data_IF_514072241052
#
_entry.id   IF_514072241052
#
_cell.length_a   1.000
_cell.length_b   1.000
_cell.length_c   1.000
_cell.angle_alpha   90.00
_cell.angle_beta   90.00
_cell.angle_gamma   90.00
#
_symmetry.space_group_name_H-M   'P 1'
#
loop_
_entity.id
_entity.type
_entity.pdbx_description
1 polymer ?
#
# COMPACT_ATOMS: atom_id res chain seq x y z
N UNK A 1 -25.11 13.14 -1.86
CA UNK A 1 -25.25 12.29 -3.24
C UNK A 1 -25.42 10.75 -2.21
N UNK A 2 -25.39 9.66 -2.73
CA UNK A 2 -26.15 8.48 -2.21
C UNK A 2 -24.34 7.68 -2.60
N UNK A 3 -23.88 6.78 -2.00
CA UNK A 3 -23.22 6.38 -2.62
C UNK A 3 -23.28 4.43 -1.73
N UNK A 4 -22.64 3.93 -2.99
CA UNK A 4 -22.52 2.56 -3.49
C UNK A 4 -21.20 2.07 -2.66
N UNK A 5 -20.99 0.76 -2.56
CA UNK A 5 -19.99 0.39 -1.90
C UNK A 5 -20.15 -1.35 -2.95
N UNK A 6 -19.07 -1.61 -3.24
CA UNK A 6 -18.55 -2.76 -3.98
C UNK A 6 -17.36 -3.63 -4.09
N UNK A 7 -17.37 -4.64 -3.93
CA UNK A 7 -16.26 -5.39 -3.47
C UNK A 7 -15.69 -6.31 -4.45
N UNK A 8 -14.37 -5.80 -5.11
CA UNK A 8 -14.00 -6.82 -6.37
C UNK A 8 -13.44 -7.42 -5.71
N UNK A 9 -12.45 -7.70 -4.77
CA UNK A 9 -11.13 -8.72 -4.26
C UNK A 9 -10.53 -8.63 -4.90
N UNK A 10 -10.08 -7.48 -5.40
CA UNK A 10 -9.02 -7.90 -6.48
C UNK A 10 -8.86 -8.44 -7.79
N UNK A 11 -10.02 -8.58 -8.36
CA UNK A 11 -10.73 -9.40 -9.74
C UNK A 11 -10.74 -8.63 -10.73
N UNK A 12 -10.85 -8.42 -11.71
CA UNK A 12 -10.43 -7.99 -13.27
C UNK A 12 -11.35 -8.04 -13.35
N UNK A 13 -11.94 -9.27 -13.64
CA UNK A 13 -13.45 -9.60 -14.44
C UNK A 13 -15.08 -9.23 -13.09
N UNK A 14 -14.55 -9.31 -12.04
CA UNK A 14 -15.78 -8.48 -10.62
C UNK A 14 -15.80 -7.01 -11.37
N UNK A 15 -14.71 -6.59 -11.37
CA UNK A 15 -14.36 -5.05 -11.72
C UNK A 15 -15.35 -4.11 -12.97
N UNK A 16 -15.32 -5.33 -14.32
CA UNK A 16 -15.92 -5.34 -15.02
C UNK A 16 -17.44 -5.40 -14.66
N UNK A 17 -17.98 -6.50 -14.28
CA UNK A 17 -19.01 -6.41 -13.58
C UNK A 17 -19.70 -5.60 -13.17
N UNK A 18 -19.14 -5.14 -12.13
CA UNK A 18 -19.38 -3.86 -11.06
C UNK A 18 -19.95 -2.44 -11.78
N UNK A 19 -18.74 -2.38 -12.83
CA UNK A 19 -18.25 -1.11 -13.64
C UNK A 19 -19.72 -1.07 -14.50
N UNK A 20 -19.90 -2.43 -15.52
CA UNK A 20 -21.21 -2.25 -16.19
C UNK A 20 -22.81 -1.76 -15.50
N UNK A 21 -22.81 -2.49 -14.25
CA UNK A 21 -23.77 -2.43 -13.14
C UNK A 21 -23.80 -1.46 -12.77
N UNK A 22 -22.64 -0.39 -12.48
CA UNK A 22 -22.63 1.41 -12.17
C UNK A 22 -23.36 2.16 -13.32
N UNK A 23 -22.60 1.41 -14.98
CA UNK A 23 -23.12 2.71 -15.60
C UNK A 23 -24.96 2.28 -16.31
N UNK A 24 -25.21 0.97 -16.38
CA UNK A 24 -27.27 0.42 -16.01
C UNK A 24 -27.91 1.11 -14.83
N UNK A 25 -27.07 1.76 -14.11
CA UNK A 25 -27.45 2.40 -12.85
C UNK A 25 -27.81 4.07 -13.00
N UNK A 26 -27.02 4.24 -14.25
CA UNK A 26 -26.91 6.12 -14.33
C UNK A 26 -26.16 6.28 -13.32
N UNK A 27 -25.06 6.06 -12.46
CA UNK A 27 -24.48 6.92 -12.22
C UNK A 27 -23.29 7.77 -12.13
N UNK A 28 -23.67 9.34 -11.11
CA UNK A 28 -22.88 10.37 -11.57
C UNK A 28 -21.58 10.07 -11.50
N UNK A 29 -20.67 9.22 -10.80
CA UNK A 29 -19.43 9.11 -10.84
C UNK A 29 -19.02 8.07 -10.07
N UNK A 30 -17.67 7.42 -10.41
CA UNK A 30 -16.64 6.34 -9.72
C UNK A 30 -15.99 6.78 -8.81
N UNK A 31 -15.63 6.18 -8.22
CA UNK A 31 -14.34 5.88 -7.46
C UNK A 31 -13.60 4.49 -7.11
N UNK A 32 -12.69 4.00 -8.10
CA UNK A 32 -11.93 2.68 -8.52
C UNK A 32 -10.53 2.33 -7.42
N UNK A 33 -10.60 1.61 -6.70
CA UNK A 33 -9.13 1.55 -6.30
C UNK A 33 -8.98 0.66 -7.00
N UNK A 34 -7.92 1.35 -7.94
CA UNK A 34 -7.08 0.30 -9.10
C UNK A 34 -5.84 -0.08 -8.37
N UNK A 35 -5.74 -1.35 -9.53
CA UNK A 35 -4.59 -2.10 -9.39
C UNK A 35 -4.21 -3.07 -10.68
N UNK A 36 -3.14 -3.91 -10.92
CA UNK A 36 -2.52 -3.64 -12.07
C UNK A 36 -2.98 -4.07 -13.24
N UNK A 37 -4.06 -5.50 -13.24
CA UNK A 37 -4.33 -6.31 -14.35
C UNK A 37 -5.71 -5.74 -14.68
N UNK A 38 -5.93 -4.51 -14.21
CA UNK A 38 -7.10 -4.01 -15.43
C UNK A 38 -6.68 -3.67 -16.49
N UNK A 39 -8.45 -3.98 -17.26
CA UNK A 39 -8.30 -3.40 -18.72
C UNK A 39 -8.88 -1.83 -18.76
N UNK A 40 -7.75 -0.63 -18.26
CA UNK A 40 -7.66 0.34 -18.51
C UNK A 40 -8.74 1.22 -19.65
N UNK A 41 -8.40 0.52 -21.14
CA UNK A 41 -8.77 1.07 -22.52
C UNK A 41 -10.08 0.63 -22.64
N UNK A 42 -10.46 -0.67 -22.03
CA UNK A 42 -12.02 -0.97 -21.50
C UNK A 42 -12.89 0.17 -21.03
N UNK A 43 -12.26 0.93 -19.78
CA UNK A 43 -12.48 1.85 -19.17
C UNK A 43 -12.59 3.24 -19.71
N UNK A 44 -12.01 3.32 -20.69
CA UNK A 44 -11.57 4.45 -21.46
C UNK A 44 -13.32 5.46 -21.75
N UNK A 45 -14.36 4.81 -21.84
CA UNK A 45 -15.42 5.35 -22.25
C UNK A 45 -15.64 5.93 -20.86
N UNK A 46 -16.01 5.89 -19.63
CA UNK A 46 -15.80 6.36 -18.22
C UNK A 46 -15.04 7.47 -17.65
N UNK A 47 -13.96 7.38 -18.54
CA UNK A 47 -12.65 8.59 -17.96
C UNK A 47 -13.14 9.62 -17.17
N UNK A 48 -14.41 10.32 -17.85
CA UNK A 48 -14.80 11.43 -17.11
C UNK A 48 -15.50 11.63 -15.82
N UNK A 49 -15.99 10.67 -15.26
CA UNK A 49 -16.56 10.26 -14.07
C UNK A 49 -15.85 9.23 -13.41
N UNK A 50 -14.80 8.58 -13.72
CA UNK A 50 -13.80 7.85 -13.20
C UNK A 50 -12.25 8.54 -12.44
N UNK A 51 -12.10 8.55 -11.12
CA UNK A 51 -11.29 8.94 -10.35
C UNK A 51 -10.44 7.26 -9.83
N UNK A 52 -9.57 6.92 -10.02
CA UNK A 52 -8.80 6.27 -9.68
C UNK A 52 -7.91 6.59 -8.37
N UNK A 53 -7.85 5.69 -7.39
CA UNK A 53 -7.08 5.49 -5.86
C UNK A 53 -5.74 4.49 -6.21
N UNK A 54 -4.82 5.06 -5.79
CA UNK A 54 -3.13 3.72 -5.42
C UNK A 54 -2.65 3.82 -6.86
N UNK A 55 -3.28 3.96 -8.18
CA UNK A 55 -2.56 3.74 -9.45
C UNK A 55 -3.35 5.08 -10.29
N UNK A 56 -1.98 5.56 -10.70
CA UNK A 56 -2.29 6.71 -12.06
C UNK A 56 -2.13 5.39 -13.45
N UNK A 57 -3.42 6.04 -14.51
CA UNK A 57 -3.23 6.15 -16.06
C UNK A 57 -3.24 6.81 -16.81
N UNK A 58 -2.88 7.06 -17.59
CA UNK A 58 -2.92 7.94 -18.52
C UNK A 58 -3.78 8.29 -19.12
N UNK A 59 -4.52 9.67 -19.19
CA UNK A 59 -6.38 10.01 -19.42
C UNK A 59 -7.27 10.13 -18.10
N UNK A 60 -6.71 9.03 -17.06
CA UNK A 60 -7.74 9.48 -15.91
C UNK A 60 -7.47 10.48 -15.08
N UNK A 61 -8.34 10.59 -14.24
CA UNK A 61 -7.91 11.44 -12.76
C UNK A 61 -7.65 10.18 -12.01
N UNK A 62 -6.54 10.65 -10.87
CA UNK A 62 -6.37 9.68 -10.15
C UNK A 62 -5.66 10.25 -8.56
N UNK A 63 -5.54 9.42 -7.23
CA UNK A 63 -4.98 9.70 -6.09
C UNK A 63 -3.87 8.53 -5.84
N UNK A 64 -2.78 9.16 -5.82
CA UNK A 64 -1.72 7.71 -6.30
C UNK A 64 -1.22 8.23 -4.16
N UNK A 65 -0.15 6.79 -3.69
CA UNK A 65 0.43 7.16 -2.31
C UNK A 65 1.78 7.66 -3.33
N UNK A 66 2.38 7.70 -2.02
CA UNK A 66 4.16 7.94 -2.25
C UNK A 66 4.54 6.90 -1.59
N UNK A 67 4.38 5.96 -2.37
CA UNK A 67 4.92 3.98 -1.48
C UNK A 67 6.33 4.37 -1.63
N UNK A 68 7.26 4.87 -2.06
CA UNK A 68 9.00 4.82 -2.18
C UNK A 68 9.50 5.74 -0.78
N UNK A 69 8.59 7.23 -0.98
CA UNK A 69 9.19 8.09 0.33
C UNK A 69 8.51 7.22 1.47
N UNK A 70 7.22 6.65 1.62
CA UNK A 70 7.09 6.06 2.80
C UNK A 70 7.69 4.88 3.19
N UNK A 71 8.29 3.87 2.71
CA UNK A 71 9.30 3.07 3.03
C UNK A 71 10.52 3.82 3.50
N UNK A 72 11.23 4.89 2.93
CA UNK A 72 12.15 5.84 3.14
C UNK A 72 11.94 6.28 4.16
N UNK A 73 10.83 6.99 4.24
CA UNK A 73 10.72 7.82 6.45
C UNK A 73 10.90 6.74 7.04
N UNK A 74 10.16 5.56 6.92
CA UNK A 74 10.23 3.88 8.01
C UNK A 74 11.64 3.81 8.20
N UNK A 75 12.62 3.48 6.99
CA UNK A 75 14.35 3.25 7.16
C UNK A 75 14.80 4.85 7.82
N UNK A 76 14.40 5.66 7.38
CA UNK A 76 14.97 6.54 8.33
C UNK A 76 14.73 6.90 9.62
N UNK A 77 13.75 6.57 10.22
CA UNK A 77 12.89 6.07 11.05
C UNK A 77 13.44 5.21 12.33
N UNK A 78 13.94 4.12 11.49
CA UNK A 78 14.70 2.88 12.25
C UNK A 78 16.48 3.43 12.45
N UNK A 79 16.61 3.94 11.53
CA UNK A 79 18.24 4.28 11.47
C UNK A 79 18.42 5.55 12.57
N UNK A 80 17.69 6.61 12.47
CA UNK A 80 17.34 7.51 14.15
C UNK A 80 17.43 6.56 15.30
N UNK A 81 17.09 5.26 15.52
CA UNK A 81 16.90 4.54 16.38
C UNK A 81 17.75 3.55 16.50
N UNK A 82 19.49 3.74 15.50
CA UNK A 82 20.67 2.78 15.56
C UNK A 82 20.42 1.96 14.78
N UNK A 83 19.26 1.21 14.69
CA UNK A 83 18.86 0.33 14.24
C UNK A 83 19.60 -0.37 12.19
N UNK A 84 20.49 -0.94 11.86
CA UNK A 84 21.31 -1.42 10.68
C UNK A 84 21.10 -2.52 9.94
N UNK A 85 20.81 -3.67 11.12
CA UNK A 85 20.53 -4.87 10.33
C UNK A 85 18.95 -5.45 10.18
N UNK A 86 18.78 -5.28 8.67
CA UNK A 86 17.32 -4.53 8.15
C UNK A 86 16.48 -5.96 7.11
N UNK A 87 15.49 -6.72 7.48
CA UNK A 87 15.22 -7.19 6.11
C UNK A 87 14.34 -7.04 6.12
N UNK A 88 13.15 -6.52 4.33
CA UNK A 88 11.92 -6.42 3.62
C UNK A 88 10.90 -7.88 3.61
N UNK A 89 9.97 -7.52 4.03
CA UNK A 89 8.89 -8.22 3.74
C UNK A 89 8.23 -7.73 2.79
N UNK A 90 8.19 -8.18 1.30
CA UNK A 90 7.29 -7.56 0.12
C UNK A 90 6.25 -8.13 -0.37
N UNK A 91 5.63 -7.39 -1.06
CA UNK A 91 4.84 -8.14 -2.11
C UNK A 91 5.41 -8.85 -3.37
N UNK A 92 4.78 -9.46 -4.30
CA UNK A 92 5.05 -9.60 -5.96
C UNK A 92 5.21 -8.77 -6.61
N UNK A 93 6.58 -8.29 -7.37
CA UNK A 93 7.03 -7.21 -8.28
C UNK A 93 5.50 -7.05 -9.14
N UNK A 94 4.79 -8.10 -9.48
CA UNK A 94 3.72 -7.28 -10.70
C UNK A 94 3.03 -6.99 -9.86
N UNK A 95 2.79 -6.44 -8.42
CA UNK A 95 2.01 -5.21 -7.99
C UNK A 95 3.21 -4.08 -7.90
N UNK A 96 2.88 -3.40 -9.02
CA UNK A 96 3.35 -1.73 -9.16
C UNK A 96 4.09 -0.94 -7.98
N UNK A 97 2.66 -0.89 -6.99
CA UNK A 97 3.06 0.06 -6.11
C UNK A 97 3.25 -0.51 -4.59
N UNK A 98 2.72 -1.30 -4.13
CA UNK A 98 2.95 -2.29 -3.05
C UNK A 98 4.37 -3.19 -3.39
N UNK A 99 4.10 -3.71 -4.30
CA UNK A 99 5.19 -4.55 -4.79
C UNK A 99 6.76 -3.62 -5.04
N UNK A 100 6.38 -3.42 -6.43
CA UNK A 100 8.10 -2.84 -7.03
C UNK A 100 8.08 -1.31 -6.51
N UNK A 101 7.67 -0.52 -6.59
CA UNK A 101 7.84 0.71 -6.09
C UNK A 101 8.38 0.72 -4.65
N UNK A 102 7.74 0.13 -3.43
CA UNK A 102 8.05 -0.22 -2.25
C UNK A 102 9.64 -1.08 -2.24
N UNK A 103 9.73 -2.45 -2.79
CA UNK A 103 10.72 -2.95 -2.96
C UNK A 103 12.27 -2.13 -3.42
N UNK A 104 11.87 -1.28 -4.66
CA UNK A 104 12.89 -0.10 -5.26
C UNK A 104 13.35 0.69 -3.62
N UNK A 105 12.75 0.97 -3.33
CA UNK A 105 13.11 2.24 -2.34
C UNK A 105 14.04 1.35 -1.28
N UNK A 106 13.46 0.37 -0.96
CA UNK A 106 14.08 -0.06 0.36
C UNK A 106 15.57 -0.75 -0.87
N UNK A 107 15.69 -1.38 -1.17
CA UNK A 107 16.93 -1.75 -1.95
C UNK A 107 17.99 -0.07 -2.69
N UNK A 108 17.40 0.87 -2.80
CA UNK A 108 18.28 2.19 -3.35
C UNK A 108 18.28 2.89 -1.60
N UNK A 109 17.96 2.77 -1.00
CA UNK A 109 18.45 2.79 0.46
C UNK A 109 19.38 2.10 1.07
N UNK A 110 19.74 0.66 1.02
CA UNK A 110 20.30 0.05 1.10
C UNK A 110 21.65 0.15 0.58
N UNK A 111 21.72 0.23 -0.64
CA UNK A 111 22.59 1.18 -1.80
C UNK A 111 23.32 2.43 -1.39
N UNK A 112 22.39 3.17 -1.06
CA UNK A 112 22.75 4.60 -0.32
C UNK A 112 23.67 4.59 1.15
N UNK A 113 23.27 3.49 1.54
CA UNK A 113 23.53 3.26 3.13
C UNK A 113 24.84 1.99 3.37
N UNK A 114 25.38 1.80 2.59
CA UNK A 114 26.14 0.59 2.13
C UNK A 114 25.37 -0.53 3.41
N UNK A 115 24.36 -0.97 3.16
CA UNK A 115 23.40 -2.24 3.61
C UNK A 115 23.60 -3.19 3.05
N UNK A 116 23.60 -4.60 3.35
CA UNK A 116 23.14 -5.73 2.62
C UNK A 116 22.05 -5.97 2.98
N UNK A 117 21.61 -5.74 1.59
CA UNK A 117 19.60 -5.87 1.26
C UNK A 117 19.26 -7.40 1.34
N UNK A 118 18.74 -7.95 2.31
CA UNK A 118 17.63 -9.05 2.43
C UNK A 118 16.24 -8.57 1.99
N UNK A 119 16.15 -9.09 1.05
CA UNK A 119 14.43 -9.09 1.07
C UNK A 119 13.67 -10.68 0.53
N UNK A 120 12.12 -10.99 0.85
CA UNK A 120 11.47 -11.71 0.74
C UNK A 120 10.26 -11.34 0.00
N UNK A 121 9.96 -12.15 -0.70
CA UNK A 121 8.11 -11.50 -1.58
C UNK A 121 7.54 -12.42 -1.49
N UNK A 122 6.02 -12.12 -1.30
CA UNK A 122 4.93 -12.81 -1.61
C UNK A 122 3.87 -12.34 -1.70
N UNK A 123 2.45 -13.23 -0.82
CA UNK A 123 1.57 -11.98 -1.24
C UNK A 123 1.06 -11.22 0.05
N UNK A 124 -0.02 -10.32 -0.47
CA UNK A 124 -0.47 -9.48 0.56
C UNK A 124 -1.71 -10.27 1.98
N UNK A 125 -1.05 -11.21 2.20
CA UNK A 125 -1.56 -12.09 3.25
C UNK A 125 -1.15 -12.15 4.88
N UNK A 126 -1.44 -12.66 5.68
CA UNK A 126 -1.20 -12.36 6.75
C UNK A 126 0.01 -14.06 7.19
N UNK A 127 -0.49 -15.04 6.27
CA UNK A 127 0.42 -16.11 5.95
C UNK A 127 1.86 -15.82 5.13
N UNK A 128 1.44 -15.26 4.19
CA UNK A 128 2.99 -14.50 3.89
C UNK A 128 3.77 -14.09 4.91
N UNK A 129 2.88 -13.49 5.64
CA UNK A 129 4.04 -12.23 6.41
C UNK A 129 5.07 -13.19 7.64
N UNK A 130 4.09 -13.60 8.18
CA UNK A 130 4.44 -15.15 9.23
C UNK A 130 5.32 -16.14 8.66
N UNK A 131 5.43 -16.38 6.98
CA UNK A 131 6.23 -17.38 6.59
C UNK A 131 7.71 -16.63 6.55
N UNK A 132 7.40 -15.53 5.43
CA UNK A 132 8.53 -14.59 4.92
C UNK A 132 9.44 -14.18 6.13
N UNK A 133 9.05 -13.93 7.71
CA UNK A 133 9.73 -13.26 8.74
C UNK A 133 10.44 -15.06 9.10
N UNK A 134 10.38 -15.89 8.92
CA UNK A 134 10.38 -17.20 9.31
C UNK A 134 12.07 -17.51 7.69
N UNK A 135 11.67 -17.44 6.94
CA UNK A 135 12.59 -16.90 5.88
C UNK A 135 13.93 -16.07 6.44
N UNK A 136 13.70 -15.10 6.63
CA UNK A 136 14.38 -13.66 7.01
C UNK A 136 15.21 -13.86 7.72
N UNK A 137 14.29 -14.05 9.01
CA UNK A 137 15.18 -14.11 10.70
C UNK A 137 16.44 -14.48 10.77
N UNK A 138 17.36 -13.58 10.94
CA UNK A 138 18.87 -13.91 11.51
C UNK A 138 19.42 -14.00 13.04
N UNK A 139 19.95 -14.39 13.52
CA UNK A 139 20.44 -14.25 15.12
C UNK A 139 20.68 -12.31 15.26
N UNK A 140 21.00 -11.82 13.92
CA UNK A 140 21.53 -10.32 14.18
C UNK A 140 20.39 -9.21 13.70
N UNK A 141 19.62 -9.92 12.79
CA UNK A 141 18.16 -9.09 12.64
C UNK A 141 17.73 -8.38 13.98
N UNK A 142 17.85 -7.25 13.41
CA UNK A 142 17.18 -6.00 14.46
C UNK A 142 15.56 -5.76 13.88
N UNK A 143 15.39 -5.64 12.48
CA UNK A 143 14.00 -4.77 12.14
C UNK A 143 13.75 -5.51 11.10
N UNK A 144 12.51 -6.12 11.10
CA UNK A 144 11.49 -6.46 9.68
C UNK A 144 10.55 -5.05 9.22
N UNK A 145 11.37 -4.95 8.20
CA UNK A 145 10.20 -3.96 7.31
C UNK A 145 9.47 -4.07 6.19
N UNK A 146 7.91 -4.33 6.70
CA UNK A 146 7.25 -5.07 5.84
C UNK A 146 6.55 -3.84 4.79
N UNK A 147 5.76 -4.47 3.66
CA UNK A 147 5.50 -3.26 2.82
C UNK A 147 4.04 -3.18 3.18
N UNK A 148 3.87 -3.82 4.35
CA UNK A 148 1.84 -3.36 4.61
C UNK A 148 1.98 -3.71 6.15
N UNK A 149 0.88 -3.28 7.06
CA UNK A 149 0.47 -3.96 7.57
C UNK A 149 0.10 -5.39 8.28
N UNK A 150 -0.44 -5.72 7.03
CA UNK A 150 -1.07 -7.19 7.27
C UNK A 150 0.10 -8.18 7.13
N UNK A 151 1.67 -7.46 6.11
CA UNK A 151 2.65 -8.58 6.51
C UNK A 151 3.11 -8.15 8.09
N UNK A 152 3.27 -7.22 8.47
CA UNK A 152 3.56 -6.58 10.05
C UNK A 152 2.85 -7.49 10.71
N UNK A 153 1.53 -7.48 10.57
CA UNK A 153 1.15 -8.60 11.74
C UNK A 153 1.24 -10.28 11.68
N UNK A 154 1.66 -10.36 10.45
CA UNK A 154 2.01 -12.04 10.36
C UNK A 154 3.66 -12.48 10.53
N UNK A 155 4.66 -11.54 10.46
CA UNK A 155 5.77 -10.93 10.88
C UNK A 155 5.68 -10.82 12.50
N UNK A 156 5.46 -10.13 13.21
CA UNK A 156 5.00 -10.07 14.26
C UNK A 156 4.64 -11.33 15.17
N UNK A 157 4.05 -11.84 14.30
CA UNK A 157 3.43 -13.11 15.51
C UNK A 157 4.23 -14.18 15.00
N UNK A 158 4.86 -14.46 13.99
CA UNK A 158 6.06 -15.05 14.05
C UNK A 158 7.25 -15.23 15.16
N UNK A 159 7.93 -13.60 14.98
CA UNK A 159 8.23 -13.21 16.24
C UNK A 159 8.20 -13.24 17.79
N UNK A 160 6.55 -13.34 17.69
CA UNK A 160 6.03 -13.65 19.30
C UNK A 160 6.61 -15.07 19.57
N UNK A 161 6.12 -15.86 18.59
CA UNK A 161 6.21 -17.38 19.16
C UNK A 161 7.65 -17.63 18.41
N UNK A 162 8.65 -17.05 18.41
CA UNK A 162 10.27 -17.44 18.94
C UNK A 162 10.60 -17.01 19.56
N UNK A 163 9.88 -15.86 20.15
CA UNK A 163 10.26 -15.29 21.70
C UNK A 163 11.22 -14.00 21.15
N UNK A 164 11.10 -13.45 20.18
CA UNK A 164 12.43 -12.57 19.13
C UNK A 164 11.49 -11.31 19.48
N UNK A 165 11.16 -10.79 21.20
CA UNK A 165 10.47 -9.34 21.13
C UNK A 165 11.50 -8.16 20.94
N UNK A 166 13.25 -8.32 20.88
CA UNK A 166 13.71 -7.14 20.55
C UNK A 166 13.45 -7.01 18.95
N UNK A 167 12.86 -7.61 17.86
CA UNK A 167 13.25 -7.58 16.71
C UNK A 167 12.24 -6.55 16.51
N UNK A 168 12.47 -5.01 15.95
CA UNK A 168 11.15 -4.24 15.64
C UNK A 168 10.64 -4.70 14.42
N UNK A 169 9.23 -4.77 14.07
CA UNK A 169 8.65 -5.18 13.34
C UNK A 169 7.97 -3.39 12.80
N UNK A 170 8.21 -2.93 11.69
CA UNK A 170 7.39 -2.11 10.83
C UNK A 170 6.37 -2.56 9.70
N UNK A 171 5.51 -1.72 9.62
CA UNK A 171 4.36 -1.90 8.01
C UNK A 171 4.00 -0.44 8.11
N UNK A 172 3.10 -0.61 6.82
CA UNK A 172 2.14 0.67 6.28
C UNK A 172 1.62 0.75 5.97
N UNK A 173 0.39 1.70 6.53
CA UNK A 173 -1.00 1.89 6.21
C UNK A 173 -2.12 2.05 7.40
N UNK A 174 -1.46 2.49 8.54
CA UNK A 174 -1.79 2.48 10.16
C UNK A 174 -2.91 1.72 10.62
N UNK A 175 -2.52 0.76 10.19
CA UNK A 175 -3.88 -0.12 10.94
C UNK A 175 -3.64 -0.70 12.18
N UNK A 176 -5.38 -0.39 12.58
CA UNK A 176 -5.29 -0.20 14.13
C UNK A 176 -4.95 -1.60 15.02
N UNK A 177 -4.79 -2.94 14.41
CA UNK A 177 -4.92 -3.65 14.40
C UNK A 177 -3.10 -3.74 14.75
N UNK A 178 -2.22 -3.96 14.50
CA UNK A 178 -1.41 -3.83 14.05
C UNK A 178 -1.03 -3.17 15.68
N UNK A 179 -0.65 -2.17 16.08
CA UNK A 179 -0.54 -1.42 17.44
C UNK A 179 -1.57 -1.88 18.44
N UNK A 180 -2.62 -2.30 17.99
CA UNK A 180 -2.94 -3.22 19.57
C UNK A 180 -2.83 -4.49 19.76
N UNK A 181 -2.53 -5.22 18.71
CA UNK A 181 -1.64 -6.81 18.98
C UNK A 181 -0.16 -6.77 19.66
N UNK A 182 0.34 -5.60 18.67
CA UNK A 182 1.94 -5.78 19.10
C UNK A 182 2.41 -4.74 19.46
N UNK A 183 2.09 -3.92 20.64
CA UNK A 183 2.23 -2.37 21.24
C UNK A 183 3.87 -1.82 20.35
N UNK A 184 4.57 -2.97 20.44
CA UNK A 184 6.29 -2.68 19.93
C UNK A 184 6.54 -1.92 18.28
N UNK A 185 5.40 -2.84 17.66
CA UNK A 185 5.29 -2.44 15.94
C UNK A 185 5.04 -1.27 15.57
N UNK A 186 6.14 -0.79 14.47
CA UNK A 186 5.58 0.56 14.05
C UNK A 186 4.25 0.71 13.00
N UNK A 187 4.02 1.40 12.54
CA UNK A 187 3.24 1.59 11.21
C UNK A 187 3.38 3.00 11.09
N UNK A 188 3.06 3.23 9.79
CA UNK A 188 3.15 4.70 8.86
C UNK A 188 2.00 5.02 8.20
N UNK A 189 0.88 5.90 8.60
CA UNK A 189 -0.18 6.37 7.86
C UNK A 189 0.39 6.70 6.15
N UNK A 190 -0.38 5.71 4.90
CA UNK A 190 -0.26 6.02 3.86
C UNK A 190 -1.32 7.58 3.33
N UNK A 191 -2.03 7.80 4.57
CA UNK A 191 -3.03 8.43 4.11
C UNK A 191 -4.20 8.40 3.73
N UNK A 192 -4.71 6.91 3.55
CA UNK A 192 -5.69 6.55 3.25
C UNK A 192 -7.32 7.19 3.45
N UNK A 193 -7.30 7.81 4.45
CA UNK A 193 -8.17 8.79 4.44
C UNK A 193 -8.48 9.96 3.55
N UNK A 194 -7.27 10.85 3.47
CA UNK A 194 -7.34 11.86 2.98
C UNK A 194 -7.38 11.34 1.55
N UNK A 195 -6.53 10.34 0.96
CA UNK A 195 -6.94 9.72 -0.29
C UNK A 195 -8.44 9.89 -0.50
N UNK A 196 -8.97 9.12 0.11
CA UNK A 196 -10.79 9.32 -0.16
C UNK A 196 -11.36 10.32 -0.36
N UNK A 197 -10.97 11.55 0.93
CA UNK A 197 -11.24 13.12 0.09
C UNK A 197 -10.76 13.92 -0.88
N UNK A 198 -9.53 13.31 -0.92
CA UNK A 198 -8.92 13.87 -2.35
C UNK A 198 -10.04 12.94 -3.53
N UNK A 199 -10.02 12.01 -3.45
CA UNK A 199 -10.62 11.32 -4.10
C UNK A 199 -12.62 11.61 -4.85
N UNK A 200 -12.78 12.05 -3.53
CA UNK A 200 -14.46 12.34 -3.82
C UNK A 200 -14.22 13.87 -4.21
N UNK A 201 -13.35 14.70 -3.56
CA UNK A 201 -13.31 15.89 -4.45
C UNK A 201 -12.94 15.97 -6.08
N UNK A 202 -12.05 15.52 -6.31
CA UNK A 202 -11.53 15.16 -7.35
C UNK A 202 -12.85 14.61 -8.22
N UNK A 203 -13.62 13.98 -8.72
CA UNK A 203 -14.74 13.55 -9.10
C UNK A 203 -16.12 14.55 -8.80
N UNK A 204 -16.21 14.99 -7.85
CA UNK A 204 -17.27 16.17 -7.27
C UNK A 204 -16.69 17.46 -8.61
N UNK A 205 -15.64 17.84 -8.62
CA UNK A 205 -14.56 18.79 -9.84
C UNK A 205 -15.14 17.88 -11.16
N UNK A 206 -14.72 16.77 -11.57
CA UNK A 206 -15.08 15.92 -13.14
C UNK A 206 -16.61 15.98 -12.92
N UNK A 207 -17.31 16.31 -11.74
CA UNK A 207 -19.11 16.22 -12.57
C UNK A 207 -19.83 17.66 -13.09
N UNK A 208 -18.82 18.73 -12.00
CA UNK A 208 -19.22 19.77 -12.25
C UNK A 208 -18.74 20.90 -13.11
N UNK A 209 -16.95 20.91 -13.53
CA UNK A 209 -16.27 21.40 -13.99
C UNK A 209 -15.60 20.47 -15.48
N UNK A 210 -15.70 19.28 -15.53
CA UNK A 210 -14.41 18.44 -15.94
C UNK A 210 -13.36 18.06 -14.95
N UNK A 211 -12.24 17.35 -16.16
CA UNK A 211 -11.33 16.64 -15.60
C UNK A 211 -10.69 17.32 -14.41
N UNK A 212 -9.67 16.75 -13.60
CA UNK A 212 -9.03 17.21 -12.49
C UNK A 212 -7.48 16.50 -12.60
N UNK A 213 -6.53 17.38 -12.53
CA UNK A 213 -5.10 16.54 -12.78
C UNK A 213 -4.69 15.50 -11.65
N UNK A 214 -3.84 14.65 -12.08
CA UNK A 214 -3.10 13.64 -10.83
C UNK A 214 -3.30 14.49 -9.43
N UNK A 215 -3.25 14.09 -8.71
CA UNK A 215 -2.43 14.49 -7.10
C UNK A 215 -2.05 12.75 -6.53
N UNK A 216 -0.65 13.10 -5.94
CA UNK A 216 0.16 12.27 -5.04
C UNK A 216 0.05 12.75 -3.46
N UNK A 217 -0.59 11.61 -2.49
CA UNK A 217 -0.59 12.09 -1.35
C UNK A 217 0.95 11.37 -0.25
N UNK A 218 1.41 12.65 -0.12
CA UNK A 218 2.89 11.75 0.74
C UNK A 218 2.19 11.18 1.98
N UNK A 219 3.09 10.26 2.68
CA UNK A 219 3.01 9.53 3.77
C UNK A 219 2.51 10.71 5.19
N UNK A 220 1.63 10.48 5.92
CA UNK A 220 1.42 11.18 7.12
C UNK A 220 2.24 10.18 8.23
N UNK A 221 3.39 10.77 8.91
CA UNK A 221 4.04 10.30 9.91
C UNK A 221 2.95 10.22 11.21
N UNK A 222 2.37 9.11 11.69
CA UNK A 222 2.12 8.86 12.74
C UNK A 222 2.70 7.44 12.85
N UNK A 223 3.01 7.44 14.15
CA UNK A 223 4.72 6.59 14.71
C UNK A 223 3.45 6.23 16.01
#
# INVERSE_FOLDING_TARGET
YDAVLMESKFSPAKVQEHLAVLERRGVDGIILFAFNDLDYDAMAPLKDKLVLVAREYPGFSSVCFDDGGAVRTMLAELATRGVGDIAYLGVDTSDLTTGQRRLDAYLGYCAEQGLTARSALGDLSLQSGYRLAADLLTPTTQALVCASDTLAIGAAKYLQEQGRSEVLVTGLGNNPMLSFLFPNALSLDLGYKRAGEQAARQLLGQIEQGRCPLATIAPCHTL
#
